data_IF_865884873875
#
_entry.id   IF_865884873875
#
_cell.length_a   1.000
_cell.length_b   1.000
_cell.length_c   1.000
_cell.angle_alpha   90.00
_cell.angle_beta   90.00
_cell.angle_gamma   90.00
#
_symmetry.space_group_name_H-M   'P 1'
#
loop_
_entity.id
_entity.type
_entity.pdbx_description
1 polymer ?
#
# COMPACT_ATOMS: atom_id res chain seq x y z
N UNK A 1 13.09 6.53 -17.71
CA UNK A 1 11.51 6.07 -17.84
C UNK A 1 10.50 5.98 -17.52
N UNK A 2 9.91 6.76 -18.27
CA UNK A 2 8.40 7.15 -18.17
C UNK A 2 7.66 5.81 -17.48
N UNK A 3 7.44 5.54 -16.36
CA UNK A 3 5.75 4.52 -15.97
C UNK A 3 4.57 4.61 -17.02
N UNK A 4 4.23 3.55 -17.05
CA UNK A 4 2.62 3.78 -17.87
C UNK A 4 1.80 2.41 -17.65
N UNK A 5 0.86 2.67 -17.65
CA UNK A 5 -0.18 1.36 -17.21
C UNK A 5 0.09 0.05 -18.48
N UNK A 6 0.78 1.07 -19.79
CA UNK A 6 0.90 -0.23 -21.52
C UNK A 6 1.88 -1.42 -20.62
N UNK A 7 2.68 -0.56 -19.76
CA UNK A 7 3.78 -1.96 -19.34
C UNK A 7 3.44 -2.73 -18.17
N UNK A 8 2.35 -2.57 -17.89
CA UNK A 8 2.01 -3.81 -16.81
C UNK A 8 1.44 -4.88 -17.15
N UNK A 9 2.05 -5.60 -16.82
CA UNK A 9 1.55 -7.15 -16.24
C UNK A 9 0.50 -7.18 -15.49
N UNK A 10 -0.82 -7.66 -16.18
CA UNK A 10 -1.92 -7.77 -15.30
C UNK A 10 -2.09 -9.10 -14.28
N UNK A 11 -2.84 -9.17 -13.29
CA UNK A 11 -2.67 -10.12 -12.70
C UNK A 11 -3.38 -11.45 -13.49
N UNK A 12 -3.94 -10.89 -14.17
CA UNK A 12 -4.88 -12.28 -15.66
C UNK A 12 -4.02 -12.33 -16.51
N UNK A 13 -3.42 -11.81 -16.87
CA UNK A 13 -2.16 -12.17 -17.79
C UNK A 13 -1.06 -12.97 -17.16
N UNK A 14 -0.70 -12.26 -15.72
CA UNK A 14 0.14 -13.72 -15.23
C UNK A 14 -0.83 -15.44 -15.20
N UNK A 15 -1.90 -14.97 -14.64
CA UNK A 15 -2.71 -16.51 -14.30
C UNK A 15 -2.86 -17.01 -15.74
N UNK A 16 -3.09 -16.59 -16.57
CA UNK A 16 -3.12 -17.48 -18.26
C UNK A 16 -1.84 -17.55 -18.77
N UNK A 17 -0.82 -16.87 -18.33
CA UNK A 17 0.38 -17.37 -18.69
C UNK A 17 0.65 -18.41 -17.61
N UNK A 18 0.51 -18.36 -16.55
CA UNK A 18 1.19 -19.75 -16.13
C UNK A 18 0.34 -20.61 -15.69
N UNK A 19 -1.63 -20.26 -16.61
CA UNK A 19 -1.89 -21.97 -16.83
C UNK A 19 -2.23 -22.58 -18.10
N UNK A 20 -1.15 -21.59 -18.64
CA UNK A 20 -0.88 -22.06 -20.20
C UNK A 20 0.09 -23.15 -20.13
N UNK A 21 0.59 -22.44 -19.24
CA UNK A 21 2.39 -23.25 -19.24
C UNK A 21 2.10 -24.22 -18.03
N UNK A 22 1.53 -24.86 -17.02
CA UNK A 22 1.53 -25.39 -15.77
C UNK A 22 -0.29 -26.29 -15.65
N UNK A 23 -0.95 -25.56 -16.11
CA UNK A 23 -2.14 -26.38 -16.36
C UNK A 23 -2.65 -25.24 -15.16
N UNK A 24 -4.19 -26.13 -14.77
CA UNK A 24 -5.24 -24.97 -13.94
C UNK A 24 -4.92 -24.70 -12.84
N UNK A 25 -4.95 -23.36 -12.28
CA UNK A 25 -4.06 -22.50 -11.21
C UNK A 25 -5.75 -22.68 -10.15
N UNK A 26 -5.56 -22.89 -9.26
CA UNK A 26 -6.78 -22.54 -8.19
C UNK A 26 -6.46 -21.54 -7.36
N UNK A 27 -6.80 -20.40 -7.14
CA UNK A 27 -6.91 -19.91 -6.17
C UNK A 27 -7.48 -19.75 -4.34
N UNK A 28 -6.63 -19.71 -3.71
CA UNK A 28 -6.60 -20.55 -2.13
C UNK A 28 -7.48 -19.59 -1.27
N UNK A 29 -8.65 -19.68 -1.07
CA UNK A 29 -9.50 -18.41 -0.58
C UNK A 29 -8.90 -18.46 0.72
N UNK A 30 -8.45 -16.94 1.74
CA UNK A 30 -8.56 -16.78 2.98
C UNK A 30 -8.93 -15.85 2.96
N UNK A 31 -9.39 -15.60 4.02
CA UNK A 31 -9.52 -14.41 4.65
C UNK A 31 -8.84 -13.77 5.67
N UNK A 32 -7.60 -12.89 4.75
CA UNK A 32 -6.65 -12.11 5.20
C UNK A 32 -6.60 -10.85 4.93
N UNK A 33 -5.70 -9.77 5.50
CA UNK A 33 -5.48 -8.15 5.33
C UNK A 33 -4.31 -8.25 4.22
N UNK A 34 -3.32 -9.82 4.31
CA UNK A 34 -2.31 -9.87 3.24
C UNK A 34 -1.89 -9.19 1.77
N UNK A 35 -1.20 -8.20 1.19
CA UNK A 35 -1.63 -7.85 0.20
C UNK A 35 -1.23 -8.88 -1.35
N UNK A 36 -1.02 -10.13 -1.21
CA UNK A 36 -1.14 -10.91 -1.69
C UNK A 36 -2.24 -12.01 -1.65
N UNK A 37 -3.07 -12.19 -3.26
CA UNK A 37 -3.85 -13.38 -3.04
C UNK A 37 -2.96 -14.44 -3.24
N UNK A 38 -3.31 -15.55 -3.19
CA UNK A 38 -2.16 -16.94 -3.11
C UNK A 38 -2.94 -18.00 -3.95
N UNK A 39 -2.36 -18.56 -4.62
CA UNK A 39 -2.35 -19.55 -5.87
C UNK A 39 -1.67 -21.22 -5.43
N UNK A 40 -2.32 -21.82 -5.63
CA UNK A 40 -1.64 -23.47 -5.91
C UNK A 40 -1.81 -24.07 -7.65
N UNK A 41 -0.74 -24.07 -8.19
CA UNK A 41 -0.41 -24.70 -9.25
C UNK A 41 -0.87 -26.49 -8.93
N UNK A 42 -1.29 -27.08 -10.19
CA UNK A 42 -1.52 -29.12 -10.14
C UNK A 42 -0.53 -30.04 -9.29
N UNK A 43 0.93 -29.27 -9.07
CA UNK A 43 1.88 -29.99 -8.56
C UNK A 43 2.08 -29.89 -7.14
N UNK A 44 0.91 -28.83 -6.66
CA UNK A 44 0.94 -28.22 -5.07
C UNK A 44 1.35 -27.44 -4.71
N UNK A 45 2.23 -26.84 -5.27
CA UNK A 45 3.43 -25.45 -5.35
C UNK A 45 2.38 -24.62 -5.51
N UNK A 46 2.70 -23.12 -4.22
CA UNK A 46 1.86 -22.01 -4.02
C UNK A 46 2.73 -21.01 -4.32
N UNK A 47 2.18 -19.80 -4.85
CA UNK A 47 2.43 -18.56 -4.83
C UNK A 47 1.57 -17.37 -4.44
N UNK A 48 2.08 -16.26 -4.45
CA UNK A 48 1.37 -15.11 -4.34
C UNK A 48 1.65 -14.18 -5.77
N UNK A 49 0.66 -13.24 -6.06
CA UNK A 49 0.41 -11.96 -6.53
C UNK A 49 -0.39 -10.97 -5.69
N UNK A 50 1.26 -9.45 -6.04
CA UNK A 50 0.60 -8.76 -5.04
C UNK A 50 0.05 -7.54 -6.50
N UNK A 51 -0.96 -7.52 -6.75
CA UNK A 51 -1.86 -6.78 -7.78
C UNK A 51 -2.43 -5.13 -7.38
N UNK A 52 -1.43 -4.68 -6.39
CA UNK A 52 -2.05 -3.31 -6.41
C UNK A 52 -2.37 -2.06 -6.96
N UNK A 53 -1.84 -2.59 -8.33
CA UNK A 53 -1.67 -1.29 -9.32
C UNK A 53 -2.99 -1.66 -10.53
N UNK A 54 -3.59 -2.73 -10.35
CA UNK A 54 -4.84 -3.15 -11.02
C UNK A 54 -5.60 -4.04 -10.50
N UNK A 55 -5.84 -4.33 -9.47
CA UNK A 55 -6.82 -4.45 -8.77
C UNK A 55 -6.65 -4.36 -6.92
N UNK A 56 -6.91 -2.94 -6.83
CA UNK A 56 -6.19 -2.78 -5.13
C UNK A 56 -7.24 -3.08 -4.18
N UNK A 57 -6.62 -3.03 -3.09
CA UNK A 57 -7.43 -4.06 -1.66
C UNK A 57 -7.82 -2.99 -0.96
N UNK A 58 -7.46 -1.71 -1.19
CA UNK A 58 -8.23 -0.92 -0.03
C UNK A 58 -8.62 -0.77 1.61
N UNK A 59 -10.18 -1.52 0.95
CA UNK A 59 -10.82 -2.08 1.64
C UNK A 59 -10.19 -2.72 3.08
N UNK A 60 -9.67 -3.91 2.54
CA UNK A 60 -8.97 -4.76 3.74
C UNK A 60 -7.58 -4.16 4.39
N UNK A 61 -7.19 -3.08 3.56
CA UNK A 61 -5.87 -2.69 4.46
C UNK A 61 -5.35 -2.60 5.22
N UNK A 62 -5.02 -3.16 6.49
CA UNK A 62 -4.13 -2.64 7.78
C UNK A 62 -3.15 -2.45 8.01
N UNK A 63 -2.56 -1.54 6.84
CA UNK A 63 -1.20 -1.39 7.31
C UNK A 63 -0.63 0.63 7.37
N UNK A 64 -0.19 0.93 7.95
CA UNK A 64 0.33 2.09 8.62
C UNK A 64 1.75 2.24 8.21
N UNK A 65 2.10 3.28 8.24
CA UNK A 65 3.63 3.42 7.82
C UNK A 65 4.05 4.93 9.04
N UNK A 66 4.94 4.64 9.34
CA UNK A 66 5.71 5.62 10.50
C UNK A 66 7.23 5.89 9.86
N UNK A 67 7.61 6.86 10.07
CA UNK A 67 8.87 7.72 9.52
C UNK A 67 10.00 7.50 10.35
N UNK A 68 11.24 8.00 10.21
CA UNK A 68 12.26 7.70 10.83
C UNK A 68 12.01 9.13 11.84
N UNK A 69 11.74 9.96 11.40
CA UNK A 69 11.24 11.79 11.63
C UNK A 69 9.92 11.51 12.35
N UNK A 70 8.99 10.46 12.51
CA UNK A 70 8.09 10.51 13.48
C UNK A 70 6.59 10.83 12.69
N UNK A 71 6.71 10.63 11.45
CA UNK A 71 5.46 10.89 10.90
C UNK A 71 4.67 9.78 10.57
N UNK A 72 3.19 9.48 11.19
CA UNK A 72 2.46 8.35 10.94
C UNK A 72 1.90 8.54 9.44
N UNK A 73 2.01 8.23 8.84
CA UNK A 73 1.19 7.35 7.66
C UNK A 73 0.29 6.76 7.68
N UNK A 74 -1.29 6.82 7.08
CA UNK A 74 -1.82 5.48 7.30
C UNK A 74 -2.03 4.67 5.75
N UNK A 75 -1.88 5.44 4.49
CA UNK A 75 -1.87 4.54 3.52
C UNK A 75 -0.39 5.37 2.96
N UNK A 76 0.43 4.60 1.71
CA UNK A 76 1.40 4.44 1.08
C UNK A 76 1.30 5.60 0.14
N UNK A 77 0.60 6.06 -0.36
CA UNK A 77 -0.31 7.34 -1.18
C UNK A 77 -0.31 8.64 -0.60
N UNK A 78 -0.49 8.45 0.74
CA UNK A 78 -0.41 9.89 1.75
C UNK A 78 0.18 10.75 1.87
N UNK A 79 0.00 11.87 1.05
CA UNK A 79 1.12 13.35 1.16
C UNK A 79 1.35 13.75 2.49
N UNK A 80 0.63 13.36 3.76
CA UNK A 80 0.37 14.12 4.69
C UNK A 80 0.40 13.05 5.65
N UNK A 81 1.06 13.25 7.09
CA UNK A 81 1.17 12.44 8.40
C UNK A 81 0.31 13.29 9.60
N UNK A 82 0.38 11.83 10.43
CA UNK A 82 -0.03 12.91 11.69
C UNK A 82 1.76 12.59 12.74
N UNK A 83 2.32 13.93 13.11
CA UNK A 83 3.12 14.04 13.88
C UNK A 83 3.24 13.34 15.34
N UNK A 84 3.65 12.01 15.36
CA UNK A 84 3.68 11.27 16.51
C UNK A 84 4.88 12.11 16.91
N UNK A 85 5.61 12.39 16.70
CA UNK A 85 6.81 12.90 17.80
C UNK A 85 6.86 14.21 18.15
N UNK A 86 5.95 15.18 17.96
CA UNK A 86 5.39 16.16 18.65
C UNK A 86 4.84 15.85 20.06
N UNK A 87 3.94 14.67 19.89
CA UNK A 87 3.25 14.15 20.84
C UNK A 87 3.87 13.79 22.09
N UNK A 88 4.77 12.66 21.53
CA UNK A 88 5.91 12.32 22.18
C UNK A 88 7.06 12.98 22.85
N UNK A 89 6.97 14.24 22.70
CA UNK A 89 8.22 15.50 23.04
C UNK A 89 7.83 16.48 23.77
N UNK A 90 6.43 16.78 23.76
CA UNK A 90 5.67 17.90 24.45
C UNK A 90 4.92 17.24 25.67
N UNK A 91 5.17 16.37 26.23
CA UNK A 91 4.21 15.94 27.85
C UNK A 91 3.45 15.39 27.83
N UNK A 92 3.01 14.88 26.49
CA UNK A 92 1.67 14.21 25.97
C UNK A 92 1.53 12.66 27.01
N UNK A 93 0.63 12.66 27.67
CA UNK A 93 0.51 11.26 28.25
C UNK A 93 0.38 10.23 27.52
N UNK A 94 0.18 8.91 27.78
CA UNK A 94 -0.04 7.88 26.85
C UNK A 94 -1.34 7.96 26.59
N UNK A 95 -2.02 7.80 27.42
CA UNK A 95 -2.83 7.71 27.56
C UNK A 95 -4.02 8.74 26.27
N UNK A 96 -3.71 9.58 26.11
CA UNK A 96 -3.97 10.56 25.05
C UNK A 96 -3.14 10.47 23.60
N UNK A 97 -2.16 9.68 23.52
CA UNK A 97 -1.60 9.70 22.47
C UNK A 97 -2.44 7.86 22.17
N UNK A 98 -2.20 7.25 22.26
CA UNK A 98 -3.32 5.90 22.74
C UNK A 98 -4.47 6.48 21.99
N UNK A 99 -5.19 7.41 22.83
CA UNK A 99 -6.63 7.47 22.02
C UNK A 99 -6.50 8.15 20.93
N UNK A 100 -5.48 9.28 20.53
CA UNK A 100 -4.87 9.67 19.19
C UNK A 100 -4.93 8.99 18.11
N UNK A 101 -4.41 7.69 18.37
CA UNK A 101 -3.88 6.30 17.21
C UNK A 101 -5.11 6.06 16.94
N UNK A 102 -5.88 5.85 18.07
CA UNK A 102 -6.81 4.95 17.88
C UNK A 102 -7.79 5.47 16.91
N UNK A 103 -8.32 7.14 17.69
CA UNK A 103 -9.07 7.97 16.74
C UNK A 103 -9.09 7.89 15.17
N UNK A 104 -7.56 7.87 14.92
CA UNK A 104 -7.14 8.20 13.76
C UNK A 104 -7.47 6.94 13.02
N UNK A 105 -6.92 5.51 13.68
CA UNK A 105 -7.51 4.24 12.70
C UNK A 105 -8.48 4.13 12.93
N UNK A 106 -9.74 4.50 13.26
CA UNK A 106 -11.10 4.25 13.41
C UNK A 106 -11.96 4.99 12.17
N UNK A 107 -11.04 6.24 12.04
CA UNK A 107 -11.53 7.62 11.51
C UNK A 107 -10.72 6.96 10.08
N UNK A 108 -10.14 6.14 9.50
CA UNK A 108 -9.31 5.91 8.64
C UNK A 108 -10.44 5.98 7.44
N UNK A 109 -10.25 6.83 5.94
CA UNK A 109 -10.95 6.57 5.18
C UNK A 109 -9.98 6.40 3.76
N UNK A 110 -8.73 5.84 3.58
CA UNK A 110 -7.78 6.08 2.48
C UNK A 110 -8.13 5.08 1.94
N UNK A 111 -7.79 5.21 0.56
CA UNK A 111 -8.30 4.68 -0.82
C UNK A 111 -7.68 4.81 -2.08
N UNK A 112 -6.22 5.28 -1.39
CA UNK A 112 -5.00 5.75 -2.24
C UNK A 112 -4.63 5.14 -3.69
N UNK A 113 -4.59 3.40 -3.76
CA UNK A 113 -4.31 2.70 -4.86
C UNK A 113 -5.43 3.23 -5.59
N UNK A 114 -6.94 2.83 -5.19
CA UNK A 114 -8.08 2.76 -6.04
C UNK A 114 -8.54 4.35 -6.61
N UNK A 115 -8.04 5.10 -6.09
CA UNK A 115 -8.18 6.49 -6.31
C UNK A 115 -7.30 7.02 -7.48
N UNK A 116 -5.71 6.46 -7.36
CA UNK A 116 -5.06 6.38 -8.57
C UNK A 116 -5.43 5.23 -8.95
N UNK A 117 -6.28 4.20 -9.49
CA UNK A 117 -6.44 3.62 -10.36
C UNK A 117 -7.66 3.94 -10.89
N UNK A 118 -8.12 5.06 -10.71
CA UNK A 118 -9.38 5.89 -11.66
C UNK A 118 -8.77 7.15 -12.28
N UNK A 119 -7.59 7.66 -11.93
CA UNK A 119 -6.97 8.44 -13.23
C UNK A 119 -6.63 8.11 -14.09
N UNK A 120 -7.04 9.03 -14.88
CA UNK A 120 -5.80 8.37 -16.48
C UNK A 120 -5.07 9.46 -16.35
N UNK A 121 -4.37 10.49 -16.22
CA UNK A 121 -3.24 10.24 -15.94
C UNK A 121 -2.35 10.29 -14.96
N UNK A 122 -1.94 9.34 -15.02
CA UNK A 122 -0.80 9.01 -13.54
C UNK A 122 0.56 9.91 -12.60
N UNK A 123 0.81 11.04 -12.80
CA UNK A 123 1.87 11.80 -12.77
C UNK A 123 2.55 11.08 -11.55
N UNK A 124 3.79 11.70 -11.27
CA UNK A 124 4.00 11.15 -9.92
C UNK A 124 3.28 11.90 -8.83
N UNK A 125 3.68 10.90 -7.72
CA UNK A 125 2.15 11.17 -6.83
C UNK A 125 3.18 12.61 -5.68
N UNK A 126 4.34 13.16 -6.16
CA UNK A 126 5.23 13.83 -5.33
C UNK A 126 6.13 14.64 -6.31
N UNK A 127 5.75 16.06 -6.79
CA UNK A 127 7.08 16.58 -7.62
C UNK A 127 8.54 16.25 -6.81
N UNK A 128 9.75 16.25 -8.07
CA UNK A 128 10.84 16.53 -7.37
C UNK A 128 11.19 17.19 -6.43
N UNK A 129 10.79 18.41 -6.75
CA UNK A 129 10.93 19.60 -5.76
C UNK A 129 10.12 19.42 -4.04
N UNK A 130 9.61 18.91 -4.34
CA UNK A 130 8.47 18.67 -2.99
C UNK A 130 9.35 17.69 -2.20
N UNK A 131 9.92 16.45 -3.04
CA UNK A 131 10.56 15.09 -2.50
C UNK A 131 11.89 16.16 -1.69
N UNK A 132 12.63 17.05 -2.47
CA UNK A 132 13.74 17.54 -1.82
C UNK A 132 13.37 18.70 -0.80
N UNK A 133 12.78 18.93 -0.46
CA UNK A 133 11.66 19.82 0.55
C UNK A 133 11.40 18.70 1.83
N UNK A 134 10.94 17.89 1.49
CA UNK A 134 10.23 16.68 2.55
C UNK A 134 10.82 15.39 2.02
N UNK A 135 12.20 15.13 2.87
CA UNK A 135 12.79 13.52 1.96
C UNK A 135 11.88 12.66 2.72
N UNK A 136 11.49 13.07 3.79
CA UNK A 136 10.38 11.60 4.69
C UNK A 136 9.40 11.23 3.75
N UNK A 137 8.78 11.80 2.30
CA UNK A 137 7.53 11.88 1.96
C UNK A 137 8.37 10.90 0.60
N UNK A 138 9.55 10.36 0.45
CA UNK A 138 10.17 9.27 -0.21
C UNK A 138 10.06 7.84 0.16
N UNK A 139 9.54 7.27 -0.70
CA UNK A 139 9.26 5.98 -0.77
C UNK A 139 10.40 5.16 0.73
N UNK A 140 11.20 4.99 0.56
CA UNK A 140 12.45 4.29 0.89
C UNK A 140 12.67 5.08 2.61
N UNK A 141 11.78 6.23 2.88
CA UNK A 141 11.58 6.95 3.94
C UNK A 141 10.54 6.51 4.73
N UNK A 142 9.88 5.98 4.13
CA UNK A 142 8.28 5.69 4.49
C UNK A 142 8.24 4.27 5.45
N UNK A 143 9.20 3.77 5.84
CA UNK A 143 9.20 2.39 7.10
C UNK A 143 8.60 1.34 5.76
N UNK A 144 8.82 1.16 4.97
CA UNK A 144 8.84 0.21 3.62
C UNK A 144 9.90 -0.86 3.43
#
# INVERSE_FOLDING_TARGET
TRWSMDQVVSRADILERLGERYGRIEAIAEESSAPAERFRLPDGLTFGIISSTTAPFCQTCERSRLTADGQWLLCLYATAGIDLRKYLRDGSSNTYLAGLIRSAWEGRRDRGAEERLLLTDRRPLLQIGELRAKPHLEMHTRGG
#
